data_IF_227174489940
#
_entry.id   IF_227174489940
#
_cell.length_a   1.000
_cell.length_b   1.000
_cell.length_c   1.000
_cell.angle_alpha   90.00
_cell.angle_beta   90.00
_cell.angle_gamma   90.00
#
_symmetry.space_group_name_H-M   'P 1'
#
loop_
_entity.id
_entity.type
_entity.pdbx_description
1 polymer ?
#
# COMPACT_ATOMS: atom_id res chain seq x y z
N UNK A 1 -8.97 -26.26 0.97
CA UNK A 1 -8.17 -25.24 1.65
C UNK A 1 -8.67 -23.93 1.91
N UNK A 2 -8.60 -23.38 2.99
CA UNK A 2 -8.85 -22.12 3.41
C UNK A 2 -7.55 -21.44 3.90
N UNK A 3 -7.67 -20.16 3.48
CA UNK A 3 -6.60 -18.98 3.90
C UNK A 3 -7.31 -17.80 4.23
N UNK A 4 -6.98 -16.62 5.06
CA UNK A 4 -7.35 -15.17 4.91
C UNK A 4 -6.03 -14.38 4.45
N UNK A 5 -6.94 -13.61 3.54
CA UNK A 5 -5.91 -12.53 3.45
C UNK A 5 -5.80 -10.94 3.56
N UNK A 6 -5.03 -10.53 3.89
CA UNK A 6 -5.34 -9.35 4.73
C UNK A 6 -4.47 -8.15 3.96
N UNK A 7 -4.38 -6.88 4.14
CA UNK A 7 -3.51 -5.97 4.13
C UNK A 7 -3.80 -5.44 2.11
N UNK A 8 -3.10 -4.33 2.12
CA UNK A 8 -3.25 -3.49 0.97
C UNK A 8 -2.85 -3.99 -0.34
N UNK A 9 -3.40 -4.27 -1.36
CA UNK A 9 -3.01 -4.33 -2.76
C UNK A 9 -2.31 -3.66 -3.78
N UNK A 10 -2.20 -4.02 -5.27
CA UNK A 10 -1.99 -2.60 -5.77
C UNK A 10 -2.97 -2.13 -6.50
N UNK A 11 -3.30 -2.89 -6.54
CA UNK A 11 -5.20 -2.67 -7.04
C UNK A 11 -5.52 -1.31 -6.23
N UNK A 12 -5.52 -1.55 -4.96
CA UNK A 12 -5.82 -0.51 -3.68
C UNK A 12 -4.95 0.97 -4.41
N UNK A 13 -3.74 0.29 -4.42
CA UNK A 13 -2.80 1.81 -4.73
C UNK A 13 -2.99 2.43 -5.84
N UNK A 14 -3.64 1.82 -6.83
CA UNK A 14 -4.33 2.23 -8.31
C UNK A 14 -5.18 2.73 -8.14
N UNK A 15 -6.50 2.55 -7.28
CA UNK A 15 -7.78 3.07 -6.94
C UNK A 15 -7.82 4.78 -6.03
N UNK A 16 -6.75 4.97 -5.12
CA UNK A 16 -6.10 5.52 -4.29
C UNK A 16 -5.49 6.48 -5.42
N UNK A 17 -4.68 6.21 -6.06
CA UNK A 17 -4.14 7.34 -7.06
C UNK A 17 -4.98 7.97 -7.62
N UNK A 18 -5.75 6.77 -8.68
CA UNK A 18 -6.88 7.27 -9.46
C UNK A 18 -7.65 8.62 -8.72
N UNK A 19 -8.41 8.42 -7.71
CA UNK A 19 -9.21 8.86 -6.47
C UNK A 19 -8.81 10.78 -6.25
N UNK A 20 -7.42 10.56 -6.52
CA UNK A 20 -6.56 11.98 -5.94
C UNK A 20 -6.63 12.21 -7.39
N UNK A 21 -6.03 11.53 -8.02
CA UNK A 21 -6.26 12.61 -9.68
C UNK A 21 -7.65 13.32 -10.17
N UNK A 22 -8.68 12.31 -9.76
CA UNK A 22 -9.89 13.02 -10.26
C UNK A 22 -10.68 14.04 -9.16
N UNK A 23 -9.85 13.75 -8.24
CA UNK A 23 -10.18 15.04 -7.18
C UNK A 23 -9.60 16.49 -7.75
N UNK A 24 -8.01 16.32 -8.20
CA UNK A 24 -7.52 17.36 -8.59
C UNK A 24 -8.62 17.95 -10.09
N UNK A 25 -8.88 17.08 -10.59
CA UNK A 25 -9.37 17.69 -11.67
C UNK A 25 -11.21 18.37 -11.21
N UNK A 26 -11.55 17.78 -10.49
CA UNK A 26 -12.50 18.14 -9.98
C UNK A 26 -12.92 19.61 -9.05
N UNK A 27 -11.55 19.65 -8.17
CA UNK A 27 -11.41 21.22 -7.71
C UNK A 27 -11.36 22.14 -8.59
N UNK A 28 -10.97 22.26 -9.74
CA UNK A 28 -11.51 22.89 -10.69
C UNK A 28 -10.80 24.08 -10.66
N UNK A 29 -10.53 25.47 -11.60
CA UNK A 29 -9.06 26.36 -11.87
C UNK A 29 -9.20 26.99 -10.96
N UNK A 30 -10.38 27.80 -10.42
CA UNK A 30 -10.23 28.33 -8.89
C UNK A 30 -9.63 27.78 -7.81
N UNK A 31 -9.85 26.95 -7.40
CA UNK A 31 -9.25 26.02 -6.09
C UNK A 31 -8.25 25.94 -6.58
N UNK A 32 -7.61 25.55 -7.59
CA UNK A 32 -6.27 24.84 -8.11
C UNK A 32 -5.41 26.28 -7.67
N UNK A 33 -5.59 27.63 -8.56
CA UNK A 33 -4.83 28.67 -8.55
C UNK A 33 -4.93 29.16 -6.89
N UNK A 34 -5.73 29.17 -6.31
CA UNK A 34 -5.09 29.23 -4.77
C UNK A 34 -4.22 28.75 -4.27
N UNK A 35 -4.27 27.49 -4.74
CA UNK A 35 -3.36 26.12 -4.20
C UNK A 35 -2.11 26.40 -4.77
N UNK A 36 -1.96 26.94 -5.79
CA UNK A 36 -0.48 27.59 -6.51
C UNK A 36 -0.06 28.92 -5.33
N UNK A 37 -1.28 29.45 -5.65
CA UNK A 37 -0.78 31.13 -4.81
C UNK A 37 -0.35 30.66 -3.32
N UNK A 38 -0.52 29.85 -2.59
CA UNK A 38 0.01 29.09 -1.27
C UNK A 38 1.45 28.49 -1.30
N UNK A 39 2.25 28.33 -3.04
CA UNK A 39 3.17 27.83 -2.06
C UNK A 39 4.11 28.04 -1.85
N UNK A 40 5.34 27.81 -1.71
CA UNK A 40 6.98 28.70 -1.39
C UNK A 40 6.96 28.62 -2.70
N UNK A 41 7.88 29.73 -3.06
CA UNK A 41 8.46 29.69 -4.38
C UNK A 41 9.98 28.72 -4.53
N UNK A 42 10.12 28.35 -3.56
CA UNK A 42 11.58 27.28 -3.42
C UNK A 42 11.15 26.25 -3.18
N UNK A 43 9.79 25.48 -2.97
CA UNK A 43 9.86 24.21 -3.02
C UNK A 43 9.64 23.56 -4.07
N UNK A 44 10.46 22.32 -4.02
CA UNK A 44 10.28 21.39 -5.21
C UNK A 44 9.29 20.77 -5.53
N UNK A 45 8.51 21.10 -6.58
CA UNK A 45 7.12 20.21 -6.81
C UNK A 45 7.34 19.00 -7.24
N UNK A 46 6.03 18.12 -6.55
CA UNK A 46 6.05 16.93 -7.23
C UNK A 46 4.95 16.58 -8.71
N UNK A 47 5.15 15.70 -9.39
CA UNK A 47 4.74 15.46 -10.10
C UNK A 47 3.05 15.71 -9.75
N UNK A 48 2.26 15.51 -8.57
CA UNK A 48 1.18 15.79 -8.62
C UNK A 48 1.09 17.35 -8.33
N UNK A 49 1.95 17.68 -8.02
CA UNK A 49 1.97 19.24 -7.47
C UNK A 49 2.05 19.91 -8.96
N UNK A 50 2.34 19.10 -10.36
CA UNK A 50 2.47 19.49 -11.48
C UNK A 50 1.10 19.33 -12.19
N UNK A 51 0.40 18.48 -11.99
CA UNK A 51 -0.76 18.26 -12.15
C UNK A 51 -2.16 19.09 -11.70
N UNK A 52 -1.86 19.98 -10.58
CA UNK A 52 -2.95 21.05 -9.86
C UNK A 52 -1.96 22.26 -10.69
N UNK A 53 -1.41 22.33 -10.50
CA UNK A 53 -0.43 23.54 -11.39
C UNK A 53 -0.92 23.81 -13.28
N UNK A 54 -0.81 22.86 -13.37
CA UNK A 54 -1.57 22.22 -15.11
C UNK A 54 -3.10 22.75 -14.78
N UNK A 55 -3.87 22.10 -14.17
CA UNK A 55 -5.23 22.77 -13.82
C UNK A 55 -5.75 23.94 -13.92
N UNK A 56 -4.05 24.36 -12.71
CA UNK A 56 -4.93 25.82 -12.80
C UNK A 56 -4.46 27.08 -13.97
N UNK A 57 -3.81 26.34 -14.64
CA UNK A 57 -3.50 27.33 -16.09
C UNK A 57 -4.25 26.94 -16.84
N UNK A 58 -4.56 25.90 -17.11
CA UNK A 58 -4.94 25.12 -18.18
C UNK A 58 -6.52 24.39 -18.17
N UNK A 59 -6.85 24.36 -17.41
CA UNK A 59 -7.91 23.51 -16.58
C UNK A 59 -8.37 22.19 -16.62
N UNK A 60 -7.29 21.20 -17.54
CA UNK A 60 -7.42 20.07 -17.33
C UNK A 60 -5.75 19.71 -17.10
N UNK A 61 -5.83 18.25 -17.12
CA UNK A 61 -4.43 17.91 -16.90
C UNK A 61 -4.22 16.50 -18.30
N UNK A 62 -2.79 16.74 -18.78
CA UNK A 62 -2.45 16.58 -20.10
C UNK A 62 -2.56 14.76 -19.23
N UNK A 63 -3.16 13.68 -21.05
CA UNK A 63 -2.89 12.71 -20.50
C UNK A 63 -1.87 12.35 -20.14
N UNK A 64 -0.52 12.75 -20.70
CA UNK A 64 0.97 12.27 -20.42
C UNK A 64 1.39 12.56 -18.99
N UNK A 65 1.01 13.43 -18.61
CA UNK A 65 1.03 14.06 -16.69
C UNK A 65 0.47 13.13 -16.19
N UNK A 66 -0.95 12.68 -16.38
CA UNK A 66 -1.73 12.01 -16.07
C UNK A 66 -1.18 10.12 -15.82
N UNK A 67 -0.91 10.26 -16.99
CA UNK A 67 0.02 8.80 -16.62
C UNK A 67 1.15 8.45 -15.97
N UNK A 68 1.88 9.34 -16.16
CA UNK A 68 3.20 9.94 -14.97
C UNK A 68 3.02 10.03 -13.35
N UNK A 69 1.95 10.63 -13.62
CA UNK A 69 1.37 11.21 -11.68
C UNK A 69 0.85 9.77 -11.63
N UNK A 70 0.36 9.29 -12.17
CA UNK A 70 -0.53 7.87 -11.62
C UNK A 70 0.02 7.03 -11.32
N UNK A 71 1.19 6.90 -12.34
CA UNK A 71 2.47 5.94 -12.08
C UNK A 71 3.00 6.21 -10.91
N UNK A 72 3.70 7.56 -10.78
CA UNK A 72 4.40 7.57 -9.01
C UNK A 72 3.40 7.71 -8.26
N UNK A 73 2.69 8.02 -8.10
CA UNK A 73 1.78 8.01 -6.89
C UNK A 73 1.38 6.81 -6.74
N UNK A 74 1.37 5.43 -7.52
CA UNK A 74 0.85 4.40 -7.50
C UNK A 74 2.42 3.76 -6.12
N UNK A 75 3.75 3.93 -7.03
CA UNK A 75 4.80 3.58 -6.18
C UNK A 75 4.65 4.28 -5.03
N UNK A 76 3.99 5.34 -4.75
CA UNK A 76 4.42 6.60 -3.15
C UNK A 76 3.37 5.16 -2.47
N UNK A 77 2.53 5.16 -3.18
CA UNK A 77 1.05 4.35 -2.09
C UNK A 77 1.41 2.95 -1.38
N UNK A 78 2.37 1.97 -3.04
CA UNK A 78 2.39 1.07 -2.46
C UNK A 78 3.60 1.09 -1.50
N UNK A 79 4.44 1.85 -1.50
CA UNK A 79 5.48 2.30 -0.54
C UNK A 79 5.04 2.48 1.02
N UNK A 80 3.81 3.36 1.43
CA UNK A 80 3.30 3.36 2.61
C UNK A 80 2.53 2.53 2.90
N UNK A 81 1.70 1.16 2.19
CA UNK A 81 1.13 0.92 2.41
C UNK A 81 1.54 -0.30 2.64
N UNK A 82 1.04 -1.31 4.19
CA UNK A 82 1.20 -3.07 4.26
C UNK A 82 1.31 -3.35 3.34
N UNK A 83 2.08 -4.89 3.86
CA UNK A 83 2.14 -5.64 3.11
C UNK A 83 1.10 -6.47 2.95
N UNK A 84 0.61 -7.08 2.16
CA UNK A 84 -0.77 -8.29 2.09
C UNK A 84 0.08 -9.41 2.88
N UNK A 85 -1.05 -9.61 3.52
CA UNK A 85 -0.37 -10.63 4.72
C UNK A 85 -1.30 -11.90 3.96
N UNK A 86 -0.89 -13.09 4.62
CA UNK A 86 -1.97 -14.49 4.12
C UNK A 86 -1.22 -15.44 5.46
N UNK A 87 -2.34 -15.81 5.38
CA UNK A 87 -2.76 -16.36 6.93
C UNK A 87 -3.01 -18.10 7.18
N UNK A 88 -2.22 -19.19 7.25
CA UNK A 88 -3.26 -20.37 7.48
C UNK A 88 -4.16 -20.03 8.18
N UNK A 89 -5.52 -20.80 7.57
CA UNK A 89 -6.37 -21.09 8.73
C UNK A 89 -6.24 -22.40 9.74
N UNK A 90 -5.54 -23.01 9.58
CA UNK A 90 -5.21 -24.41 9.53
C UNK A 90 -3.83 -24.60 10.16
N UNK A 91 -2.60 -23.89 10.22
CA UNK A 91 -1.72 -24.13 11.21
C UNK A 91 -0.65 -24.45 10.59
N UNK A 92 -0.83 -24.53 9.24
CA UNK A 92 0.15 -25.24 8.50
C UNK A 92 0.62 -23.93 6.97
N UNK A 93 1.47 -22.85 7.80
CA UNK A 93 2.26 -22.07 6.88
C UNK A 93 3.05 -22.47 5.98
N UNK A 94 3.72 -23.39 5.29
CA UNK A 94 4.27 -24.06 4.34
C UNK A 94 3.68 -23.99 2.99
N UNK A 95 2.34 -24.40 3.82
CA UNK A 95 1.51 -24.28 2.16
C UNK A 95 0.91 -22.80 1.73
N UNK A 96 0.95 -21.45 2.44
CA UNK A 96 0.98 -20.51 1.75
C UNK A 96 1.99 -19.91 1.19
N UNK A 97 3.33 -20.81 0.48
CA UNK A 97 4.32 -20.28 -0.15
C UNK A 97 3.77 -20.74 -1.52
N UNK A 98 3.25 -21.82 -1.88
CA UNK A 98 2.28 -21.93 -3.40
C UNK A 98 1.89 -20.94 -3.21
N UNK A 99 0.55 -20.72 -2.54
CA UNK A 99 -0.44 -19.60 -2.82
C UNK A 99 0.84 -18.16 -3.08
N UNK A 100 1.68 -17.71 -2.37
CA UNK A 100 2.28 -16.20 -2.41
C UNK A 100 2.97 -16.31 -3.55
N UNK A 101 3.92 -17.53 -4.41
CA UNK A 101 4.79 -17.83 -5.51
C UNK A 101 3.40 -17.85 -6.54
N UNK A 102 2.69 -18.28 -6.70
CA UNK A 102 1.57 -18.10 -7.53
C UNK A 102 0.67 -16.34 -7.47
N UNK A 103 0.08 -15.82 -6.46
CA UNK A 103 -0.08 -14.08 -6.44
C UNK A 103 1.07 -13.48 -6.87
N UNK A 104 2.49 -13.84 -6.49
CA UNK A 104 3.57 -13.27 -7.30
C UNK A 104 3.40 -13.42 -8.74
N UNK A 105 3.24 -14.12 -9.23
CA UNK A 105 3.14 -14.52 -10.87
C UNK A 105 2.28 -13.73 -11.62
N UNK A 106 1.10 -13.32 -10.53
CA UNK A 106 -0.27 -12.28 -11.71
C UNK A 106 0.05 -10.97 -10.60
N UNK A 107 1.12 -10.72 -10.24
CA UNK A 107 1.27 -9.06 -9.66
C UNK A 107 1.91 -8.67 -8.37
N UNK A 108 1.38 -9.85 -7.58
CA UNK A 108 1.37 -9.19 -5.92
C UNK A 108 3.10 -8.83 -6.16
N UNK A 109 3.23 -7.61 -5.16
CA UNK A 109 4.52 -7.20 -4.84
C UNK A 109 4.69 -7.29 -3.80
N UNK A 110 4.33 -7.45 -2.95
CA UNK A 110 4.60 -7.82 -1.41
C UNK A 110 3.26 -8.99 -1.11
N UNK A 111 3.91 -9.98 -0.56
CA UNK A 111 3.44 -10.88 0.57
C UNK A 111 4.16 -11.47 1.68
N UNK A 112 3.87 -11.30 2.79
CA UNK A 112 4.53 -11.77 4.07
C UNK A 112 3.56 -13.00 4.44
N UNK A 113 4.15 -14.06 4.78
CA UNK A 113 3.33 -15.14 5.57
C UNK A 113 3.29 -15.13 7.09
N UNK A 114 2.11 -14.64 8.06
CA UNK A 114 2.18 -14.70 9.44
C UNK A 114 1.37 -15.69 10.09
N UNK A 115 1.83 -15.94 10.91
CA UNK A 115 1.37 -17.18 12.10
C UNK A 115 0.74 -16.47 13.42
N UNK A 116 -0.18 -16.84 13.92
CA UNK A 116 -0.69 -16.96 15.46
C UNK A 116 0.84 -17.47 16.38
N UNK A 117 0.81 -16.77 16.71
CA UNK A 117 1.94 -18.16 17.81
C UNK A 117 1.55 -17.45 19.15
N UNK A 118 1.18 -18.84 20.26
CA UNK A 118 1.49 -18.56 21.74
C UNK A 118 2.43 -18.10 21.83
N UNK A 119 2.93 -17.10 22.64
CA UNK A 119 3.80 -16.66 23.43
C UNK A 119 3.68 -15.97 24.61
N UNK A 120 4.93 -16.35 25.63
CA UNK A 120 4.52 -15.74 27.16
C UNK A 120 4.55 -14.37 26.97
N UNK A 121 3.35 -13.84 28.16
CA UNK A 121 2.72 -12.51 28.11
C UNK A 121 4.17 -11.84 28.68
N UNK A 122 4.88 -10.75 28.02
CA UNK A 122 5.36 -9.79 28.75
C UNK A 122 5.22 -8.67 29.58
N UNK A 123 3.62 -8.64 29.54
CA UNK A 123 3.12 -7.88 31.03
C UNK A 123 2.36 -8.84 32.31
N UNK A 124 1.84 -10.20 31.80
CA UNK A 124 1.78 -11.19 33.03
C UNK A 124 2.18 -12.65 32.77
N UNK A 125 3.39 -12.42 34.21
CA UNK A 125 4.00 -13.78 34.05
C UNK A 125 3.31 -14.81 34.18
N UNK A 126 3.55 -16.19 33.63
CA UNK A 126 2.95 -17.30 33.51
C UNK A 126 1.59 -17.34 32.54
N UNK A 127 0.99 -15.92 32.02
CA UNK A 127 0.25 -16.13 31.30
C UNK A 127 0.36 -16.62 29.74
N UNK A 128 -0.41 -16.99 28.75
CA UNK A 128 0.20 -16.51 27.31
C UNK A 128 -0.66 -15.59 26.38
N UNK A 129 0.17 -15.24 25.73
CA UNK A 129 -1.08 -14.10 25.17
C UNK A 129 -0.47 -14.81 23.12
N UNK A 130 -1.66 -14.40 22.56
CA UNK A 130 -1.76 -14.82 20.70
C UNK A 130 -0.50 -13.37 20.24
N UNK A 131 0.21 -13.84 19.76
CA UNK A 131 0.73 -12.71 18.46
C UNK A 131 1.09 -13.24 17.59
N UNK A 132 0.96 -12.09 16.89
CA UNK A 132 1.16 -12.73 15.01
C UNK A 132 2.53 -12.18 14.77
N UNK A 133 3.17 -13.20 14.26
CA UNK A 133 4.70 -13.27 13.77
C UNK A 133 5.04 -14.06 12.52
N UNK A 134 5.77 -13.37 12.11
CA UNK A 134 6.33 -13.56 10.56
C UNK A 134 6.74 -14.89 10.56
N UNK A 135 6.46 -15.84 9.59
CA UNK A 135 6.77 -17.30 9.65
C UNK A 135 7.75 -17.22 9.08
N UNK A 136 8.80 -17.93 9.81
CA UNK A 136 10.63 -18.36 9.08
C UNK A 136 10.47 -19.39 8.93
N UNK A 137 10.77 -20.46 8.07
CA UNK A 137 11.01 -21.62 7.69
C UNK A 137 12.12 -22.50 8.08
N UNK A 138 13.78 -21.72 8.44
CA UNK A 138 14.49 -22.26 8.75
C UNK A 138 14.25 -21.60 10.16
N UNK A 139 13.41 -21.54 11.14
CA UNK A 139 13.29 -21.56 12.43
C UNK A 139 12.85 -22.69 13.34
N UNK A 140 14.06 -23.72 13.66
CA UNK A 140 13.17 -25.06 13.96
C UNK A 140 12.45 -24.72 15.67
N UNK A 141 11.40 -25.18 14.87
CA UNK A 141 10.52 -25.02 16.21
C UNK A 141 11.35 -25.74 17.49
N UNK A 142 11.80 -24.55 18.24
CA UNK A 142 11.87 -25.27 19.86
C UNK A 142 10.92 -25.91 20.53
N UNK A 143 10.39 -26.81 21.01
CA UNK A 143 9.00 -27.71 21.59
C UNK A 143 9.23 -27.31 22.71
#
# INVERSE_FOLDING_TARGET
MSFAVFGASVEDAKKLAHKRLSKIEKDGMSTCLEKVGKWNPQKKLTISDRCIESVAKTGEIPQTLWVEAFQELVQVNMKSMKPKQVSPLYGAPERCYEFISLAKRFGALRMTIRQRVRCESSKKPGKFETKWEDFNPTQKRRH
#
